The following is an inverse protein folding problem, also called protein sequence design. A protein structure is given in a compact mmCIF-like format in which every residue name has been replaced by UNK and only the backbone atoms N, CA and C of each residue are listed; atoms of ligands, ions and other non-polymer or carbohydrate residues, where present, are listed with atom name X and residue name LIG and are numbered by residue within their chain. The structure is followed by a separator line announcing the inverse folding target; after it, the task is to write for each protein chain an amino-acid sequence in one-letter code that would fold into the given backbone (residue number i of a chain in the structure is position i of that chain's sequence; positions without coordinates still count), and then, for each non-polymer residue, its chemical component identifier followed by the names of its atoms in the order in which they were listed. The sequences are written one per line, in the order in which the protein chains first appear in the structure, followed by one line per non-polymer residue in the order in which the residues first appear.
data_IF_572317255289
#
_entry.id   IF_572317255289
#
_cell.length_a   1.000
_cell.length_b   1.000
_cell.length_c   1.000
_cell.angle_alpha   90.00
_cell.angle_beta   90.00
_cell.angle_gamma   90.00
#
_symmetry.space_group_name_H-M   'P 1'
#
loop_
_entity.id
_entity.type
_entity.pdbx_description
1 polymer ?
#
# COMPACT_ATOMS: atom_id res chain seq x y z
N UNK A 1 14.55 -44.24 18.27
CA UNK A 1 13.75 -44.37 17.11
C UNK A 1 13.71 -43.17 15.84
N UNK A 2 15.13 -42.81 15.39
CA UNK A 2 14.76 -41.40 14.57
C UNK A 2 13.96 -41.89 13.31
N UNK A 3 12.70 -41.10 12.88
CA UNK A 3 11.84 -41.09 12.23
C UNK A 3 12.30 -40.67 11.03
N UNK A 4 13.18 -41.44 10.09
CA UNK A 4 13.59 -41.27 8.85
C UNK A 4 12.23 -40.20 8.77
N UNK A 5 12.86 -38.93 7.46
CA UNK A 5 11.97 -37.88 7.06
C UNK A 5 12.05 -38.51 5.91
N UNK A 6 10.63 -38.73 5.61
CA UNK A 6 10.00 -39.61 3.64
C UNK A 6 10.51 -38.45 3.25
N UNK A 7 11.53 -39.35 2.64
CA UNK A 7 11.95 -38.30 1.00
C UNK A 7 10.75 -37.90 0.48
N UNK A 8 10.29 -36.33 0.47
CA UNK A 8 9.32 -36.16 -0.83
C UNK A 8 9.86 -35.93 -2.01
N UNK A 9 9.58 -37.21 -2.44
CA UNK A 9 9.82 -37.77 -4.02
C UNK A 9 9.02 -36.41 -5.23
N UNK A 10 8.43 -35.95 -5.02
CA UNK A 10 7.86 -34.22 -5.46
C UNK A 10 8.49 -33.58 -5.84
N UNK A 11 9.83 -32.64 -4.82
CA UNK A 11 10.67 -32.06 -4.52
C UNK A 11 11.86 -32.03 -5.33
N UNK A 12 12.29 -33.32 -5.26
CA UNK A 12 13.50 -33.98 -6.02
C UNK A 12 13.07 -34.48 -7.54
N UNK A 13 11.54 -34.63 -7.72
CA UNK A 13 11.63 -34.17 -9.10
C UNK A 13 11.48 -32.85 -9.91
N UNK A 14 11.01 -31.71 -8.71
CA UNK A 14 10.80 -30.68 -9.14
C UNK A 14 12.60 -30.23 -9.28
N UNK A 15 12.97 -30.40 -8.66
CA UNK A 15 14.87 -29.85 -8.60
C UNK A 15 15.36 -30.28 -9.84
N UNK A 16 15.12 -31.26 -10.12
CA UNK A 16 15.77 -31.88 -11.08
C UNK A 16 15.39 -31.43 -13.04
N UNK A 17 14.00 -31.42 -13.02
CA UNK A 17 12.89 -30.51 -13.59
C UNK A 17 13.91 -29.20 -13.71
N UNK A 18 14.02 -28.22 -13.07
CA UNK A 18 14.78 -27.19 -13.26
C UNK A 18 16.01 -27.01 -13.10
N UNK A 19 17.04 -28.22 -12.96
CA UNK A 19 18.17 -27.99 -13.33
C UNK A 19 18.02 -27.76 -15.03
N UNK A 20 17.44 -28.85 -14.94
CA UNK A 20 17.51 -29.84 -16.62
C UNK A 20 17.19 -28.49 -17.59
N UNK A 21 15.85 -27.87 -17.23
CA UNK A 21 15.03 -26.74 -17.93
C UNK A 21 15.95 -25.22 -17.45
N UNK A 22 16.75 -25.01 -16.90
CA UNK A 22 17.03 -23.52 -16.28
C UNK A 22 17.16 -22.90 -17.01
N UNK A 23 17.39 -22.76 -18.17
CA UNK A 23 17.49 -21.26 -19.26
C UNK A 23 15.82 -21.41 -19.47
N UNK A 24 14.80 -22.25 -19.80
CA UNK A 24 13.45 -21.64 -19.82
C UNK A 24 12.87 -21.41 -18.73
N UNK A 25 13.47 -21.81 -17.61
CA UNK A 25 12.55 -21.11 -16.19
C UNK A 25 13.23 -19.87 -16.10
N UNK A 26 14.45 -20.13 -16.10
CA UNK A 26 15.05 -18.44 -16.24
C UNK A 26 14.52 -16.92 -16.96
N UNK A 27 14.01 -17.62 -18.01
CA UNK A 27 13.43 -16.99 -19.30
C UNK A 27 12.01 -16.35 -18.82
N UNK A 28 11.23 -17.75 -17.85
CA UNK A 28 10.01 -17.43 -17.59
C UNK A 28 9.76 -16.79 -16.51
N UNK A 29 10.72 -16.73 -15.62
CA UNK A 29 10.32 -15.72 -14.62
C UNK A 29 11.31 -14.33 -15.03
N UNK A 30 11.98 -14.10 -16.10
CA UNK A 30 12.58 -12.59 -16.85
C UNK A 30 10.80 -12.09 -17.30
N UNK A 31 10.41 -13.22 -17.69
CA UNK A 31 9.31 -12.48 -18.38
C UNK A 31 8.00 -12.00 -17.78
N UNK A 32 8.02 -12.79 -15.96
CA UNK A 32 6.91 -12.45 -15.18
C UNK A 32 7.51 -11.03 -14.67
N UNK A 33 8.56 -11.24 -14.10
CA UNK A 33 9.83 -9.78 -13.76
C UNK A 33 9.22 -8.97 -14.42
N UNK A 34 9.52 -8.61 -16.16
CA UNK A 34 9.27 -7.47 -16.60
C UNK A 34 7.28 -6.80 -16.88
N UNK A 35 6.72 -8.52 -16.76
CA UNK A 35 5.08 -7.97 -17.22
C UNK A 35 4.64 -7.14 -15.54
N UNK A 36 5.38 -8.13 -14.47
CA UNK A 36 5.02 -7.57 -12.84
C UNK A 36 5.66 -5.82 -13.27
N UNK A 37 6.44 -5.56 -13.60
CA UNK A 37 6.73 -3.90 -13.06
C UNK A 37 6.13 -3.26 -14.06
N UNK A 38 5.63 -3.42 -15.33
CA UNK A 38 4.19 -3.07 -15.99
C UNK A 38 2.63 -3.02 -15.33
N UNK A 39 2.99 -4.37 -14.96
CA UNK A 39 1.88 -4.47 -13.97
C UNK A 39 1.38 -3.28 -12.38
N UNK A 40 2.76 -3.43 -12.24
CA UNK A 40 2.92 -2.34 -10.69
C UNK A 40 2.36 -0.86 -11.37
N UNK A 41 2.20 -0.62 -12.47
CA UNK A 41 2.29 0.86 -12.47
C UNK A 41 0.62 1.15 -13.03
N UNK A 42 0.07 -0.22 -13.64
CA UNK A 42 -1.17 -0.18 -13.32
C UNK A 42 -2.36 -0.08 -12.43
N UNK A 43 -1.62 -1.48 -10.90
CA UNK A 43 -2.20 -1.40 -10.70
C UNK A 43 -3.45 -0.55 -9.40
N UNK A 44 -1.88 0.45 -8.95
CA UNK A 44 -2.72 1.59 -8.26
C UNK A 44 -3.44 2.24 -8.57
N UNK A 45 -4.03 2.35 -9.55
CA UNK A 45 -5.03 3.38 -10.64
C UNK A 45 -6.60 2.61 -10.29
N UNK A 46 -6.19 0.83 -10.17
CA UNK A 46 -7.32 0.11 -9.45
C UNK A 46 -7.67 -0.13 -8.83
N UNK A 47 -7.25 -0.12 -8.09
CA UNK A 47 -7.23 -0.28 -6.15
C UNK A 47 -8.45 0.66 -5.49
N UNK A 48 -9.10 -0.35 -4.82
CA UNK A 48 -10.24 0.13 -4.20
C UNK A 48 -9.85 0.35 -2.51
N UNK A 49 -9.97 1.86 -2.34
CA UNK A 49 -9.80 2.84 -1.02
C UNK A 49 -11.03 2.36 -0.04
N UNK A 50 -11.91 1.42 -0.53
CA UNK A 50 -13.23 1.67 0.25
C UNK A 50 -13.13 0.74 1.31
N UNK A 51 -13.54 1.10 2.37
CA UNK A 51 -13.90 0.65 3.93
C UNK A 51 -15.10 0.32 4.39
N UNK A 52 -15.67 0.33 3.60
CA UNK A 52 -17.38 0.56 3.09
C UNK A 52 -17.54 -0.60 3.78
N UNK A 53 -18.94 -0.96 4.97
CA UNK A 53 -19.55 -1.64 5.35
C UNK A 53 -21.10 -1.89 5.16
N UNK A 54 -21.47 -2.53 3.84
CA UNK A 54 -22.83 -2.32 3.16
C UNK A 54 -23.80 -3.31 4.52
N UNK A 55 -24.70 -2.84 4.46
CA UNK A 55 -25.81 -3.35 5.65
C UNK A 55 -25.74 -3.21 6.74
N UNK A 56 -24.97 -2.36 7.34
CA UNK A 56 -24.74 -1.20 8.26
C UNK A 56 -25.34 -0.37 8.71
N UNK A 57 -26.18 0.12 9.99
CA UNK A 57 -26.87 1.22 10.11
C UNK A 57 -26.27 2.41 9.30
N UNK A 58 -25.19 2.80 10.45
CA UNK A 58 -24.10 3.80 10.05
C UNK A 58 -23.59 4.40 8.63
N UNK A 59 -23.74 2.83 7.49
CA UNK A 59 -23.37 3.05 6.04
C UNK A 59 -24.26 3.44 5.57
N UNK A 60 -25.75 2.62 6.00
CA UNK A 60 -26.67 2.89 5.14
C UNK A 60 -27.58 4.27 5.25
N UNK A 61 -27.33 5.26 6.69
CA UNK A 61 -27.40 6.42 7.15
C UNK A 61 -26.67 6.74 6.04
N UNK A 62 -25.21 7.17 6.44
CA UNK A 62 -24.24 8.07 5.20
C UNK A 62 -24.58 7.91 3.71
N UNK A 63 -25.34 6.49 3.11
CA UNK A 63 -25.45 6.81 1.63
C UNK A 63 -26.39 7.38 1.86
N UNK A 64 -27.68 7.35 2.71
CA UNK A 64 -29.04 8.60 2.58
C UNK A 64 -28.44 9.75 2.54
N UNK A 65 -27.81 10.12 3.75
CA UNK A 65 -27.16 11.58 3.59
C UNK A 65 -26.45 11.81 2.51
N UNK A 66 -25.66 11.28 1.57
CA UNK A 66 -25.13 11.59 0.20
C UNK A 66 -26.01 11.42 -0.65
N UNK A 67 -27.23 10.58 -0.77
CA UNK A 67 -28.26 11.06 -1.73
C UNK A 67 -28.97 12.13 -1.70
N UNK A 68 -29.67 12.66 -0.20
CA UNK A 68 -30.31 13.73 -0.01
C UNK A 68 -29.37 15.24 -0.28
N UNK A 69 -27.97 15.55 -0.21
CA UNK A 69 -27.29 16.55 -0.28
C UNK A 69 -26.31 16.22 -1.17
N UNK A 70 -26.20 15.59 -1.42
CA UNK A 70 -24.77 15.31 -2.61
C UNK A 70 -23.36 15.09 -2.27
N UNK A 71 -23.19 15.24 -1.44
CA UNK A 71 -22.06 14.73 -0.41
C UNK A 71 -22.24 14.88 1.28
N UNK A 72 -21.18 14.85 2.18
CA UNK A 72 -21.19 14.28 3.01
C UNK A 72 -21.45 12.31 3.42
N UNK A 73 -22.33 12.40 4.38
CA UNK A 73 -22.69 10.94 4.41
C UNK A 73 -21.18 10.22 4.97
N UNK A 74 -20.93 9.15 4.26
CA UNK A 74 -19.42 8.24 4.88
C UNK A 74 -18.09 8.84 4.36
N UNK A 75 -18.35 10.17 4.00
CA UNK A 75 -16.84 10.51 3.73
C UNK A 75 -16.47 12.20 4.84
N UNK A 76 -15.37 12.02 5.21
CA UNK A 76 -14.75 13.46 5.91
C UNK A 76 -14.38 14.28 5.02
N UNK A 77 -15.03 15.41 6.20
CA UNK A 77 -14.59 16.62 5.36
C UNK A 77 -13.28 16.73 5.52
N UNK A 78 -12.52 17.81 4.75
CA UNK A 78 -11.25 18.00 4.80
C UNK A 78 -12.06 19.62 5.34
N UNK A 79 -10.90 20.37 6.30
CA UNK A 79 -10.84 21.55 6.94
C UNK A 79 -10.12 22.23 6.31
N UNK A 80 -10.17 23.68 5.65
CA UNK A 80 -9.60 24.78 5.82
C UNK A 80 -9.13 25.63 6.52
N UNK A 81 -8.44 25.71 6.78
CA UNK A 81 -7.81 26.58 8.30
C UNK A 81 -7.08 28.21 7.50
N UNK A 82 -7.83 29.13 8.09
CA UNK A 82 -7.30 30.81 7.98
C UNK A 82 -7.07 31.36 9.51
N UNK A 83 -5.74 31.52 9.18
CA UNK A 83 -4.88 32.60 10.09
C UNK A 83 -4.67 33.50 9.91
N UNK A 84 -5.49 34.73 10.57
CA UNK A 84 -5.33 35.94 9.91
C UNK A 84 -3.66 36.64 10.49
N UNK A 85 -3.38 37.70 9.79
CA UNK A 85 -2.35 38.57 10.31
C UNK A 85 -1.85 38.71 11.35
N UNK A 86 -0.72 38.71 12.35
CA UNK A 86 -0.21 39.49 13.16
C UNK A 86 -1.18 40.76 13.77
N UNK A 87 -1.83 40.87 14.81
CA UNK A 87 -2.12 42.06 15.45
C UNK A 87 -4.00 42.32 14.48
N UNK A 88 -4.64 41.54 13.78
CA UNK A 88 -5.47 41.21 13.21
C UNK A 88 -6.51 40.65 13.62
N UNK A 89 -7.71 40.30 13.51
CA UNK A 89 -8.87 39.52 13.93
C UNK A 89 -9.91 39.12 12.93
N UNK A 90 -10.12 38.37 13.12
CA UNK A 90 -11.14 37.43 11.84
C UNK A 90 -12.11 38.43 11.94
N UNK A 91 -13.36 39.28 13.51
CA UNK A 91 -13.75 39.94 13.10
C UNK A 91 -13.35 41.00 12.43
N UNK A 92 -12.73 41.59 12.59
CA UNK A 92 -11.87 42.74 11.56
C UNK A 92 -12.08 42.71 10.25
N UNK A 93 -11.66 41.37 9.54
CA UNK A 93 -11.36 40.68 8.71
C UNK A 93 -12.66 39.85 8.08
N UNK A 94 -13.90 39.95 8.62
CA UNK A 94 -14.69 39.31 8.13
C UNK A 94 -15.62 39.27 7.17
N UNK A 95 -15.36 40.92 6.70
CA UNK A 95 -15.85 40.98 4.72
C UNK A 95 -15.36 40.35 4.11
N UNK A 96 -14.05 40.64 4.30
CA UNK A 96 -12.65 39.79 3.18
C UNK A 96 -12.43 38.44 3.56
N UNK A 97 -12.95 37.62 4.74
CA UNK A 97 -12.60 36.13 4.66
C UNK A 97 -14.08 35.86 3.69
N UNK A 98 -15.50 36.39 4.55
CA UNK A 98 -16.53 35.81 3.96
C UNK A 98 -16.38 36.11 2.13
N UNK A 99 -16.21 37.39 1.49
CA UNK A 99 -16.05 37.13 0.56
C UNK A 99 -14.79 36.15 -0.39
N UNK A 100 -14.21 35.85 0.26
CA UNK A 100 -12.88 34.72 -0.16
C UNK A 100 -13.72 33.38 -0.18
N UNK A 101 -14.13 33.42 0.74
CA UNK A 101 -15.24 31.91 0.42
C UNK A 101 -16.46 32.00 -0.25
N UNK A 102 -16.97 32.93 -0.28
CA UNK A 102 -17.88 33.15 -1.37
C UNK A 102 -17.54 32.98 -2.89
N UNK A 103 -16.21 33.34 -2.93
CA UNK A 103 -15.50 33.22 -4.24
C UNK A 103 -14.72 31.90 -4.63
N UNK A 104 -14.38 31.02 -3.31
CA UNK A 104 -14.03 30.18 -3.98
C UNK A 104 -15.49 29.45 -3.95
N UNK A 105 -16.96 28.97 -3.80
CA UNK A 105 -17.97 28.75 -3.73
C UNK A 105 -18.42 28.31 -4.98
N UNK A 106 -18.16 29.81 -5.47
CA UNK A 106 -18.28 30.40 -7.09
C UNK A 106 -17.31 29.52 -8.35
N UNK A 107 -16.09 29.52 -7.50
CA UNK A 107 -15.44 28.33 -7.99
C UNK A 107 -15.06 27.19 -8.46
N UNK A 108 -15.59 26.61 -7.41
CA UNK A 108 -15.48 25.03 -6.90
C UNK A 108 -17.32 24.09 -6.57
N UNK A 109 -18.09 24.62 -7.50
CA UNK A 109 -19.25 24.39 -6.95
C UNK A 109 -19.83 22.65 -6.36
N UNK A 110 -18.80 21.84 -7.02
CA UNK A 110 -18.89 21.03 -6.55
C UNK A 110 -18.65 20.56 -5.26
N UNK A 111 -17.96 21.27 -4.39
CA UNK A 111 -17.38 21.13 -2.76
C UNK A 111 -18.17 21.79 -2.24
N UNK A 112 -18.85 21.40 -1.26
CA UNK A 112 -19.85 22.40 -0.04
C UNK A 112 -18.96 22.54 0.82
N UNK A 113 -18.91 24.10 1.17
CA UNK A 113 -18.04 24.99 1.92
C UNK A 113 -19.14 25.60 3.24
N UNK A 114 -18.79 25.24 4.13
CA UNK A 114 -19.64 25.23 5.55
C UNK A 114 -18.94 26.35 6.42
N UNK A 115 -19.16 27.36 6.29
CA UNK A 115 -17.51 28.52 7.31
C UNK A 115 -18.77 29.64 8.28
N UNK A 116 -18.04 30.43 8.88
CA UNK A 116 -18.50 30.95 9.76
C UNK A 116 -19.71 31.90 8.83
N UNK A 117 -19.39 32.74 7.77
CA UNK A 117 -20.26 33.32 6.85
C UNK A 117 -21.58 32.87 6.15
N UNK A 118 -21.44 31.81 6.34
CA UNK A 118 -23.02 30.88 5.72
C UNK A 118 -23.98 30.41 7.05
N UNK A 119 -23.02 30.14 7.92
CA UNK A 119 -23.75 29.80 9.26
C UNK A 119 -24.28 30.65 10.30
N UNK A 120 -23.55 31.67 10.44
CA UNK A 120 -23.12 32.63 11.59
C UNK A 120 -23.13 32.27 13.03
N UNK A 121 -22.20 30.71 12.89
CA UNK A 121 -22.10 29.91 13.82
C UNK A 121 -20.33 30.48 14.71
N UNK A 122 -20.48 31.10 15.63
CA UNK A 122 -19.26 31.54 16.19
C UNK A 122 -18.51 30.84 17.15
N UNK A 123 -18.49 29.48 16.79
CA UNK A 123 -17.70 28.13 16.62
C UNK A 123 -17.22 27.95 15.80
N UNK A 124 -17.12 28.36 14.80
CA UNK A 124 -15.90 28.72 13.38
C UNK A 124 -14.75 29.63 13.87
N UNK A 125 -14.69 30.00 15.02
CA UNK A 125 -13.83 31.36 15.27
C UNK A 125 -13.39 30.21 16.74
N UNK A 126 -11.81 30.66 16.72
CA UNK A 126 -11.09 30.37 17.79
C UNK A 126 -11.29 30.92 18.77
N UNK A 127 -10.65 30.70 20.16
CA UNK A 127 -10.96 31.43 21.40
C UNK A 127 -10.04 32.58 21.35
N UNK A 128 -9.02 32.74 20.75
CA UNK A 128 -8.22 33.62 20.44
C UNK A 128 -8.71 34.95 19.25
N UNK A 129 -9.97 34.56 18.52
CA UNK A 129 -10.27 35.55 17.66
C UNK A 129 -9.19 35.65 16.35
N UNK A 130 -8.01 34.96 16.37
CA UNK A 130 -7.51 35.07 15.22
C UNK A 130 -7.63 33.87 14.41
N UNK A 131 -8.16 32.61 14.13
CA UNK A 131 -8.15 31.81 13.50
C UNK A 131 -9.60 31.37 13.35
N UNK A 132 -9.85 31.06 11.98
CA UNK A 132 -11.34 30.55 11.78
C UNK A 132 -10.72 29.56 10.66
N UNK A 133 -12.12 28.57 10.55
CA UNK A 133 -11.61 27.56 9.81
C UNK A 133 -13.08 27.05 8.81
N UNK A 134 -13.28 26.34 7.94
CA UNK A 134 -14.28 25.92 7.20
C UNK A 134 -14.25 24.31 6.95
N UNK A 135 -15.43 23.81 7.19
CA UNK A 135 -15.89 22.39 6.60
C UNK A 135 -15.71 21.99 5.08
N UNK A 136 -14.96 21.31 4.12
CA UNK A 136 -14.79 21.29 2.81
C UNK A 136 -15.66 19.79 2.67
N UNK A 137 -16.75 19.59 2.16
CA UNK A 137 -17.47 18.40 1.54
C UNK A 137 -17.07 18.19 0.42
N UNK A 138 -16.40 17.60 -0.31
CA UNK A 138 -16.07 17.52 -2.18
C UNK A 138 -17.31 15.92 -1.75
N UNK A 139 -17.42 15.47 -3.46
CA UNK A 139 -17.86 14.57 -3.63
C UNK A 139 -16.99 13.17 -3.36
N UNK A 140 -17.29 11.72 -3.27
CA UNK A 140 -16.75 10.52 -3.09
C UNK A 140 -15.52 10.75 -3.40
N UNK A 141 -14.30 10.72 -3.65
CA UNK A 141 -12.90 10.37 -4.05
C UNK A 141 -12.41 8.68 -3.77
N UNK A 142 -12.08 7.78 -4.80
CA UNK A 142 -11.70 7.03 -4.88
C UNK A 142 -10.20 6.50 -4.13
N UNK A 143 -9.62 7.42 -3.89
CA UNK A 143 -8.21 7.30 -3.23
C UNK A 143 -7.94 7.89 -2.02
N UNK A 144 -6.71 7.42 -1.47
CA UNK A 144 -6.25 8.19 -0.35
C UNK A 144 -5.30 9.51 -0.88
N UNK A 145 -5.93 10.41 0.10
CA UNK A 145 -5.05 11.49 -0.65
C UNK A 145 -6.06 13.05 -0.34
N UNK A 146 -5.34 14.23 -0.25
CA UNK A 146 -5.78 15.59 -0.60
C UNK A 146 -7.04 15.58 -1.90
N UNK A 147 -7.95 15.66 -1.86
CA UNK A 147 -9.11 15.79 -3.58
C UNK A 147 -8.17 16.91 -3.95
N UNK A 148 -8.27 17.04 -5.41
CA UNK A 148 -7.97 18.22 -6.45
C UNK A 148 -8.75 19.33 -6.08
N UNK A 149 -10.19 18.90 -6.03
CA UNK A 149 -11.08 20.23 -5.55
C UNK A 149 -10.92 20.56 -4.53
N UNK A 150 -11.12 20.16 -3.81
CA UNK A 150 -10.42 20.57 -2.14
C UNK A 150 -8.87 21.46 -2.34
N UNK A 151 -7.91 21.10 -2.51
CA UNK A 151 -7.06 21.81 -3.29
C UNK A 151 -7.25 23.12 -4.10
N UNK A 152 -8.12 23.09 -4.28
CA UNK A 152 -8.76 24.41 -5.90
C UNK A 152 -9.23 25.35 -4.95
N UNK A 153 -9.95 24.57 -4.25
CA UNK A 153 -10.80 25.68 -2.83
C UNK A 153 -9.57 26.23 -2.29
N UNK A 154 -9.10 25.35 -1.66
CA UNK A 154 -7.29 26.34 -0.76
C UNK A 154 -7.07 26.96 -1.55
N UNK A 155 -6.45 27.05 -2.83
CA UNK A 155 -5.41 28.01 -3.72
C UNK A 155 -6.42 28.87 -3.72
N UNK A 156 -7.83 28.82 -4.15
CA UNK A 156 -8.88 30.04 -4.31
C UNK A 156 -8.67 30.95 -3.15
N UNK A 157 -8.58 30.44 -1.94
CA UNK A 157 -9.15 31.33 -0.35
C UNK A 157 -7.52 32.25 -0.37
N UNK A 158 -6.36 31.47 -0.74
CA UNK A 158 -5.27 31.62 -0.06
C UNK A 158 -4.94 32.84 -1.27
N UNK A 159 -4.91 33.25 -2.92
CA UNK A 159 -5.08 33.99 -3.30
C UNK A 159 -5.61 35.20 -3.21
N UNK A 160 -7.15 34.89 -2.17
CA UNK A 160 -8.15 35.76 -2.04
C UNK A 160 -7.31 36.33 -0.36
N UNK A 161 -6.75 35.90 0.11
CA UNK A 161 -6.12 36.17 1.36
C UNK A 161 -4.59 36.48 1.32
N UNK A 162 -3.94 37.26 0.97
CA UNK A 162 -2.60 36.72 0.59
C UNK A 162 -1.88 37.27 1.68
N UNK A 163 -2.09 38.01 2.65
CA UNK A 163 -1.04 38.25 4.18
C UNK A 163 -1.62 37.57 4.93
N UNK A 164 -2.94 36.27 4.68
CA UNK A 164 -3.00 35.61 6.17
C UNK A 164 -2.38 33.87 5.47
N UNK A 165 -2.15 33.14 6.66
CA UNK A 165 -1.75 31.72 6.18
C UNK A 165 -3.41 31.07 5.95
N UNK A 166 -3.23 30.52 5.35
CA UNK A 166 -4.47 29.63 4.82
C UNK A 166 -4.06 28.46 4.38
N UNK A 167 -4.10 27.04 5.25
CA UNK A 167 -3.61 25.76 5.42
C UNK A 167 -4.81 24.71 4.98
N UNK A 168 -4.82 23.44 4.36
CA UNK A 168 -5.41 22.31 4.62
C UNK A 168 -5.32 21.78 5.40
N UNK A 169 -6.44 20.75 6.13
CA UNK A 169 -5.96 19.41 7.49
C UNK A 169 -7.32 19.03 7.18
N UNK A 170 -6.98 17.85 8.15
CA UNK A 170 -8.31 16.44 8.08
C UNK A 170 -7.78 15.08 7.46
N UNK A 171 -8.61 14.21 7.29
CA UNK A 171 -7.69 13.22 7.80
C UNK A 171 -6.99 13.06 6.00
N UNK A 172 -7.31 13.15 5.16
CA UNK A 172 -7.37 13.35 3.90
C UNK A 172 -5.33 13.88 3.62
N UNK A 173 -5.88 15.01 3.97
CA UNK A 173 -4.87 15.99 4.10
C UNK A 173 -3.44 15.78 4.73
N UNK A 174 -3.68 15.21 5.64
CA UNK A 174 -2.80 14.38 6.70
C UNK A 174 -1.86 13.10 5.92
N UNK A 175 -3.12 12.50 5.89
CA UNK A 175 -2.65 11.11 4.70
C UNK A 175 -1.81 11.07 3.89
N UNK A 176 -2.08 12.07 2.96
CA UNK A 176 -1.22 12.64 1.95
C UNK A 176 0.90 13.16 1.97
N UNK A 177 0.85 13.50 3.69
CA UNK A 177 1.78 14.08 4.23
C UNK A 177 2.06 15.66 3.63
N UNK A 178 0.74 16.22 4.04
CA UNK A 178 0.82 17.67 4.06
C UNK A 178 1.65 18.17 2.53
N UNK A 179 1.61 19.17 2.56
CA UNK A 179 3.22 20.08 1.94
C UNK A 179 3.83 20.20 2.89
N UNK A 180 4.32 19.02 3.52
CA UNK A 180 5.58 18.95 4.48
C UNK A 180 6.63 19.05 3.90
N UNK A 181 7.65 19.81 3.81
CA UNK A 181 8.97 19.85 3.44
C UNK A 181 10.16 18.67 3.69
N UNK A 182 8.97 17.01 4.21
CA UNK A 182 9.76 16.17 4.08
C UNK A 182 10.14 15.69 3.25
N UNK A 183 11.10 14.71 3.02
CA UNK A 183 11.85 13.93 2.38
C UNK A 183 10.65 12.81 1.85
N UNK A 184 10.70 13.18 0.18
CA UNK A 184 10.16 12.32 -0.65
C UNK A 184 9.72 10.88 -0.39
N UNK A 185 8.74 10.19 -0.60
CA UNK A 185 8.60 8.88 0.10
C UNK A 185 9.92 8.08 -1.05
N UNK A 186 10.03 8.66 -2.53
CA UNK A 186 10.99 8.32 -2.74
C UNK A 186 12.17 8.02 -2.31
N UNK A 187 12.58 8.83 -1.52
CA UNK A 187 14.01 8.91 -0.69
C UNK A 187 13.90 8.35 0.27
N UNK A 188 12.80 8.16 1.02
CA UNK A 188 12.95 7.02 2.22
C UNK A 188 12.86 5.54 1.56
N UNK A 189 11.75 5.11 0.58
CA UNK A 189 12.15 4.16 -0.36
C UNK A 189 13.66 3.79 -0.61
N UNK A 190 14.28 5.13 -1.12
CA UNK A 190 15.75 4.42 -1.60
C UNK A 190 16.56 4.04 0.06
N UNK A 191 16.34 4.70 0.63
CA UNK A 191 16.92 4.90 1.92
C UNK A 191 17.02 3.60 2.51
N UNK A 192 15.84 3.11 2.99
CA UNK A 192 15.36 2.22 3.27
C UNK A 192 15.70 0.79 2.43
N UNK A 193 15.87 0.84 1.37
CA UNK A 193 16.20 -0.29 0.30
C UNK A 193 17.69 -0.36 0.32
N UNK A 194 19.00 0.92 0.34
CA UNK A 194 20.00 1.31 0.59
C UNK A 194 20.22 0.48 1.85
N UNK A 195 19.58 0.76 2.83
CA UNK A 195 20.11 0.04 4.21
C UNK A 195 19.70 -1.46 4.25
N UNK A 196 18.69 -2.07 3.74
CA UNK A 196 18.58 -3.54 3.84
C UNK A 196 19.72 -4.00 3.02
N UNK A 197 20.20 -3.52 1.80
CA UNK A 197 21.31 -3.83 0.95
C UNK A 197 22.66 -3.94 1.74
N UNK A 198 22.93 -2.58 2.37
CA UNK A 198 24.10 -2.92 3.44
C UNK A 198 24.09 -3.87 4.50
N UNK A 199 23.09 -4.05 5.30
CA UNK A 199 23.03 -4.98 6.23
C UNK A 199 23.13 -6.49 5.52
N UNK A 200 22.84 -6.51 3.97
CA UNK A 200 22.51 -7.82 3.80
C UNK A 200 24.19 -8.14 3.32
N UNK A 201 24.77 -7.44 2.60
CA UNK A 201 26.14 -7.69 2.07
C UNK A 201 26.86 -7.64 3.28
N UNK A 202 26.56 -6.88 4.36
CA UNK A 202 27.34 -7.16 5.48
C UNK A 202 27.55 -8.70 6.33
N UNK A 203 25.94 -9.03 6.21
CA UNK A 203 26.28 -10.68 6.89
C UNK A 203 26.15 -11.89 5.90
N UNK A 204 26.28 -11.73 4.38
CA UNK A 204 26.60 -12.74 3.74
C UNK A 204 28.04 -12.37 3.00
N UNK A 205 28.95 -11.40 3.28
CA UNK A 205 29.86 -10.54 2.77
C UNK A 205 30.41 -11.27 1.47
N UNK A 206 29.68 -11.55 0.79
CA UNK A 206 29.34 -12.21 -0.82
C UNK A 206 28.68 -11.60 -1.45
N UNK A 207 28.15 -11.41 -3.17
CA UNK A 207 28.10 -11.72 -4.14
C UNK A 207 26.80 -12.42 -3.96
N UNK A 208 26.77 -13.59 -3.03
CA UNK A 208 25.15 -14.05 -2.58
C UNK A 208 24.64 -13.47 -1.65
N UNK A 209 24.73 -12.06 -1.72
CA UNK A 209 23.33 -11.20 -0.64
C UNK A 209 22.51 -10.53 -1.94
N UNK A 210 23.01 -10.97 -3.38
CA UNK A 210 21.88 -9.97 -3.95
C UNK A 210 21.22 -11.21 -4.54
N UNK A 211 21.15 -12.26 -4.26
CA UNK A 211 20.40 -13.36 -4.59
C UNK A 211 18.98 -13.33 -3.92
N UNK A 212 18.69 -13.26 -2.28
CA UNK A 212 17.52 -12.71 -1.73
C UNK A 212 16.47 -11.80 -2.46
N UNK A 213 17.44 -10.70 -2.77
CA UNK A 213 16.78 -9.68 -2.90
C UNK A 213 15.95 -9.59 -4.12
N UNK A 214 17.15 -10.40 -5.54
CA UNK A 214 16.39 -10.55 -6.56
C UNK A 214 15.13 -11.67 -6.46
N UNK A 215 15.40 -12.87 -5.96
CA UNK A 215 14.23 -13.50 -5.22
C UNK A 215 12.83 -12.73 -4.27
N UNK A 216 13.20 -11.56 -3.90
CA UNK A 216 12.24 -11.00 -3.82
C UNK A 216 11.96 -10.07 -4.55
N UNK A 217 12.37 -9.50 -5.87
CA UNK A 217 12.00 -8.55 -6.92
C UNK A 217 11.01 -9.24 -7.76
N UNK A 218 11.42 -10.79 -7.77
CA UNK A 218 10.78 -11.02 -8.82
C UNK A 218 9.26 -11.58 -8.19
N UNK A 219 9.49 -12.21 -6.98
CA UNK A 219 8.21 -12.63 -6.13
C UNK A 219 7.21 -11.74 -6.07
N UNK A 220 8.10 -10.27 -5.65
CA UNK A 220 6.83 -9.31 -5.61
C UNK A 220 6.18 -8.74 -6.62
N UNK A 221 6.95 -8.79 -8.06
CA UNK A 221 6.67 -7.83 -9.25
C UNK A 221 5.50 -9.27 -9.87
N UNK A 222 5.69 -10.86 -9.68
CA UNK A 222 4.85 -11.64 -10.06
C UNK A 222 3.66 -11.53 -9.27
N UNK A 223 3.67 -10.92 -8.22
CA UNK A 223 2.25 -11.35 -7.32
C UNK A 223 1.26 -9.79 -7.56
N UNK A 224 2.16 -8.54 -8.49
CA UNK A 224 1.69 -8.01 -8.30
C UNK A 224 1.11 -8.05 -10.07
N UNK A 225 1.57 -8.64 -11.03
CA UNK A 225 1.11 -9.20 -12.30
C UNK A 225 -0.66 -10.14 -11.87
N UNK A 226 0.11 -11.19 -10.60
CA UNK A 226 -1.44 -11.53 -10.46
C UNK A 226 -2.45 -10.81 -9.81
N UNK A 227 -2.16 -9.94 -9.35
CA UNK A 227 -3.07 -9.24 -8.42
C UNK A 227 -3.84 -7.93 -9.58
N UNK A 228 -3.09 -7.61 -10.68
CA UNK A 228 -3.74 -7.02 -11.78
C UNK A 228 -4.74 -8.08 -12.22
N UNK A 229 -4.30 -8.75 -12.88
CA UNK A 229 -5.31 -10.03 -13.23
C UNK A 229 -6.36 -10.40 -12.08
N UNK A 230 -6.23 -10.68 -11.00
CA UNK A 230 -7.26 -10.49 -10.06
C UNK A 230 -8.29 -9.36 -9.63
N UNK A 231 -7.79 -8.33 -10.12
CA UNK A 231 -8.10 -6.65 -10.44
C UNK A 231 -9.56 -6.66 -11.52
N UNK A 232 -9.46 -7.46 -12.11
CA UNK A 232 -10.30 -7.39 -13.62
C UNK A 232 -11.58 -8.13 -12.87
N UNK A 233 -11.17 -9.27 -12.11
CA UNK A 233 -12.45 -10.14 -11.89
C UNK A 233 -13.25 -9.82 -10.20
N UNK A 234 -12.40 -9.22 -9.39
CA UNK A 234 -12.83 -8.82 -8.44
C UNK A 234 -12.09 -7.49 -7.33
N UNK A 235 -12.95 -6.50 -6.88
CA UNK A 235 -12.27 -5.67 -6.08
C UNK A 235 -11.29 -5.76 -5.34
N UNK A 236 -9.68 -5.19 -5.71
CA UNK A 236 -8.64 -5.27 -4.92
C UNK A 236 -8.38 -4.33 -3.71
N UNK A 237 -8.41 -4.25 -2.53
CA UNK A 237 -7.83 -3.51 -1.95
C UNK A 237 -6.60 -2.98 -1.62
N UNK A 238 -6.40 -1.44 -1.49
CA UNK A 238 -4.72 -0.92 -1.75
C UNK A 238 -4.08 -1.82 -0.75
N UNK A 239 -4.58 -2.02 0.47
CA UNK A 239 -3.93 -2.88 1.96
C UNK A 239 -3.26 -3.91 1.37
N UNK A 240 -3.77 -4.50 -0.07
CA UNK A 240 -2.53 -5.57 -0.88
C UNK A 240 -1.20 -5.12 -1.22
N UNK A 241 -1.45 -4.06 -1.67
CA UNK A 241 -0.57 -3.24 -2.55
C UNK A 241 1.03 -3.50 -1.04
N UNK A 242 0.66 -3.07 -0.56
CA UNK A 242 1.74 -2.66 1.18
C UNK A 242 1.91 -3.77 1.72
N UNK A 243 0.96 -5.17 1.79
CA UNK A 243 1.22 -6.25 1.91
C UNK A 243 2.42 -6.83 1.51
N UNK A 244 1.71 -6.86 -0.02
CA UNK A 244 2.74 -7.71 -1.05
C UNK A 244 4.25 -6.97 -1.04
N UNK A 245 4.54 -5.43 -1.03
CA UNK A 245 5.89 -5.11 -0.49
C UNK A 245 6.61 -5.44 0.85
N UNK A 246 5.53 -5.37 1.73
CA UNK A 246 6.51 -5.58 3.10
C UNK A 246 6.28 -6.90 3.45
N UNK A 247 5.56 -7.77 3.51
CA UNK A 247 5.51 -9.22 3.60
C UNK A 247 6.23 -10.03 3.11
N UNK A 248 6.09 -9.59 1.32
CA UNK A 248 6.65 -10.31 0.11
C UNK A 248 7.90 -10.15 0.07
N UNK A 249 8.56 -9.20 0.69
CA UNK A 249 10.16 -9.06 0.80
C UNK A 249 10.67 -9.67 2.04
N UNK A 250 9.86 -9.71 3.06
CA UNK A 250 10.59 -10.36 4.27
C UNK A 250 10.43 -12.11 3.92
N UNK A 251 9.05 -12.70 3.41
CA UNK A 251 8.68 -13.77 3.20
C UNK A 251 10.18 -14.28 2.16
N UNK A 252 10.01 -13.81 1.21
CA UNK A 252 10.79 -14.15 0.04
C UNK A 252 12.16 -14.38 0.68
N UNK A 253 13.08 -13.09 1.04
CA UNK A 253 14.52 -13.10 1.55
C UNK A 253 14.24 -14.15 2.76
N UNK A 254 13.72 -14.43 3.51
CA UNK A 254 13.28 -15.30 4.92
C UNK A 254 13.92 -16.87 3.87
N UNK A 255 12.96 -17.39 3.17
CA UNK A 255 12.47 -18.64 2.40
C UNK A 255 14.58 -18.33 1.16
N UNK A 256 14.50 -18.02 0.76
CA UNK A 256 15.74 -17.73 -0.01
C UNK A 256 16.83 -18.18 0.83
N UNK A 257 17.11 -17.62 2.19
CA UNK A 257 17.95 -17.72 2.88
C UNK A 257 17.88 -19.07 3.46
N UNK A 258 17.10 -19.64 3.92
CA UNK A 258 16.67 -20.98 4.07
C UNK A 258 17.37 -22.08 2.93
N UNK A 259 16.86 -21.66 2.16
CA UNK A 259 17.60 -22.67 1.13
C UNK A 259 18.95 -22.52 0.63
N UNK A 260 19.72 -21.34 0.16
CA UNK A 260 21.18 -21.00 0.00
C UNK A 260 21.72 -21.24 1.51
N UNK A 261 21.37 -21.47 2.49
CA UNK A 261 22.47 -21.80 3.56
C UNK A 261 22.39 -23.08 3.56
N UNK A 262 21.49 -23.95 3.16
CA UNK A 262 21.20 -25.55 3.57
C UNK A 262 22.10 -25.95 2.23
N UNK A 263 21.85 -25.27 1.18
CA UNK A 263 22.77 -25.63 -0.12
C UNK A 263 24.11 -25.13 0.29
N UNK A 264 24.62 -24.07 1.12
CA UNK A 264 26.02 -23.73 1.38
C UNK A 264 26.27 -25.17 2.32
N UNK A 265 25.74 -25.17 3.18
CA UNK A 265 26.18 -26.49 4.61
C UNK A 265 26.66 -27.65 3.32
N UNK A 266 25.76 -28.22 2.75
CA UNK A 266 25.82 -29.47 1.30
C UNK A 266 27.37 -29.19 0.97
N UNK A 267 27.29 -28.54 0.28
CA UNK A 267 28.37 -28.12 -0.58
C UNK A 267 29.90 -27.74 0.04
N UNK A 268 29.81 -27.76 1.71
CA UNK A 268 30.65 -27.82 2.51
C UNK A 268 30.75 -29.11 3.12
N UNK A 269 30.04 -29.97 2.78
CA UNK A 269 30.23 -31.41 2.99
C UNK A 269 30.84 -32.09 1.83
N UNK A 270 30.97 -31.43 0.71
CA UNK A 270 31.48 -31.93 0.01
C UNK A 270 30.66 -32.65 -1.57
N UNK A 271 29.37 -32.09 -1.31
CA UNK A 271 28.32 -32.84 -2.10
C UNK A 271 28.35 -31.70 -3.83
N UNK A 272 28.32 -32.43 -4.80
CA UNK A 272 28.52 -31.89 -6.39
C UNK A 272 27.33 -30.92 -5.60
N UNK A 273 28.02 -29.42 -7.01
CA UNK A 273 26.50 -28.58 -6.46
C UNK A 273 24.94 -29.08 -6.75
N UNK A 274 24.91 -29.79 -7.62
CA UNK A 274 23.24 -30.61 -8.32
C UNK A 274 23.41 -31.35 -6.95
N UNK A 275 23.78 -32.21 -6.64
CA UNK A 275 23.45 -32.75 -5.26
C UNK A 275 22.73 -32.12 -4.09
N UNK A 276 24.19 -31.08 -3.50
CA UNK A 276 23.64 -30.04 -2.97
C UNK A 276 22.19 -29.11 -2.58
N UNK A 277 22.05 -29.26 -4.14
CA UNK A 277 20.60 -28.26 -4.57
C UNK A 277 19.54 -28.96 -3.90
N UNK A 278 19.26 -30.46 -4.54
CA UNK A 278 18.68 -31.37 -4.53
C UNK A 278 18.32 -31.52 -3.21
N UNK A 279 19.50 -31.46 -2.11
CA UNK A 279 19.53 -32.22 -0.70
C UNK A 279 18.99 -30.82 0.44
N UNK A 280 19.02 -29.92 -0.49
CA UNK A 280 18.38 -28.53 -0.39
C UNK A 280 17.22 -27.99 -0.10
N UNK A 281 16.69 -29.00 -1.46
CA UNK A 281 15.20 -28.72 -1.81
C UNK A 281 14.39 -29.68 -1.21
N UNK A 282 15.06 -31.23 -1.05
CA UNK A 282 14.21 -31.72 0.35
C UNK A 282 14.05 -32.10 1.13
N UNK A 283 14.83 -31.17 2.02
CA UNK A 283 15.35 -30.51 3.09
C UNK A 283 14.45 -28.96 3.80
N UNK A 284 15.14 -27.95 3.37
CA UNK A 284 14.71 -26.68 3.62
C UNK A 284 13.54 -25.99 2.55
N UNK A 285 13.62 -27.03 1.26
CA UNK A 285 12.53 -26.65 0.29
C UNK A 285 11.23 -27.29 1.08
N UNK A 286 11.34 -28.21 1.55
CA UNK A 286 9.87 -28.95 2.28
C UNK A 286 9.47 -27.95 3.64
N UNK A 287 10.47 -27.50 4.43
CA UNK A 287 10.08 -26.59 5.39
C UNK A 287 9.34 -24.68 4.47
N UNK A 288 10.05 -24.67 3.36
CA UNK A 288 9.33 -23.37 2.85
C UNK A 288 8.08 -23.71 2.14
N UNK A 289 7.58 -24.72 1.94
CA UNK A 289 6.51 -24.80 1.56
C UNK A 289 5.46 -25.39 1.98
N UNK A 290 5.84 -25.80 3.19
CA UNK A 290 4.72 -25.99 4.35
C UNK A 290 4.43 -24.39 5.27
N UNK A 291 5.94 -24.07 5.44
CA UNK A 291 5.59 -22.26 5.98
C UNK A 291 4.78 -21.53 5.27
N UNK A 292 5.05 -21.73 3.49
CA UNK A 292 4.06 -21.02 3.06
C UNK A 292 2.71 -21.35 2.41
N UNK A 293 2.33 -22.43 2.59
CA UNK A 293 1.31 -22.94 2.58
C UNK A 293 0.46 -22.14 3.91
N UNK A 294 1.16 -22.92 5.32
CA UNK A 294 0.37 -22.46 6.74
C UNK A 294 0.14 -20.64 6.42
N UNK A 295 1.18 -20.10 5.91
CA UNK A 295 0.92 -18.79 5.64
C UNK A 295 0.05 -18.44 4.55
N UNK A 296 -0.17 -18.86 3.78
CA UNK A 296 -1.45 -18.65 2.74
C UNK A 296 -2.67 -18.90 3.28
N UNK A 297 -3.11 -20.38 3.89
CA UNK A 297 -4.53 -20.36 4.50
C UNK A 297 -4.70 -19.52 5.79
N UNK A 298 -3.60 -19.10 6.31
CA UNK A 298 -4.02 -17.82 7.46
C UNK A 298 -4.05 -16.71 6.59
N UNK A 299 -3.99 -16.15 5.77
CA UNK A 299 -4.40 -14.81 5.05
C UNK A 299 -5.72 -15.31 4.56
N UNK A 300 -5.61 -16.55 3.53
CA UNK A 300 -7.03 -16.98 3.04
C UNK A 300 -8.27 -16.86 3.88
N UNK A 301 -7.99 -16.98 5.06
CA UNK A 301 -9.06 -17.06 6.17
C UNK A 301 -9.53 -16.35 6.42
N UNK A 302 -9.36 -14.46 5.86
CA UNK A 302 -10.06 -13.29 6.42
C UNK A 302 -10.89 -13.19 5.29
N UNK A 303 -11.23 -14.32 4.40
CA UNK A 303 -12.33 -14.73 3.10
C UNK A 303 -13.49 -14.21 4.30
N UNK A 304 -13.35 -15.14 5.11
CA UNK A 304 -14.45 -15.86 6.20
C UNK A 304 -15.38 -14.54 6.71
N UNK A 305 -14.58 -13.63 6.99
CA UNK A 305 -15.31 -12.17 7.16
C UNK A 305 -16.16 -11.42 6.83
N UNK A 306 -17.25 -11.18 6.99
CA UNK A 306 -18.50 -9.98 6.75
C UNK A 306 -17.37 -8.85 6.19
N UNK A 307 -16.34 -8.75 5.97
CA UNK A 307 -15.77 -7.15 5.75
C UNK A 307 -15.39 -7.10 4.47
N UNK A 308 -15.80 -6.47 3.79
CA UNK A 308 -15.46 -6.34 1.93
C UNK A 308 -13.89 -5.93 1.83
N UNK A 309 -13.47 -5.55 2.25
CA UNK A 309 -11.71 -5.24 2.28
C UNK A 309 -11.07 -6.12 2.81
N UNK A 310 -11.41 -6.62 4.11
CA UNK A 310 -10.83 -8.06 4.37
C UNK A 310 -10.55 -9.21 3.78
N UNK A 311 -11.70 -9.60 2.88
CA UNK A 311 -11.90 -10.40 1.73
C UNK A 311 -10.88 -10.46 1.11
N UNK A 312 -11.17 -9.02 0.19
CA UNK A 312 -10.02 -8.68 -0.80
C UNK A 312 -8.46 -9.15 -0.33
N UNK A 313 -8.28 -8.97 0.57
CA UNK A 313 -7.24 -8.91 1.29
C UNK A 313 -6.62 -10.15 1.65
N UNK A 314 -7.66 -11.05 1.77
CA UNK A 314 -7.46 -12.43 2.40
C UNK A 314 -6.94 -13.10 0.67
N UNK A 315 -7.82 -12.85 -0.58
CA UNK A 315 -7.88 -12.98 -1.95
C UNK A 315 -5.93 -12.75 -2.18
N UNK A 316 -6.19 -11.36 -2.36
CA UNK A 316 -4.75 -10.81 -2.93
C UNK A 316 -3.39 -10.99 -1.74
N UNK A 317 -4.05 -11.11 -0.27
CA UNK A 317 -2.48 -11.43 0.66
C UNK A 317 -1.99 -12.77 0.79
N UNK A 318 -2.91 -14.24 0.07
CA UNK A 318 -2.93 -15.52 -0.30
C UNK A 318 -1.57 -15.52 -1.02
N UNK A 319 -1.53 -14.44 -2.06
CA UNK A 319 -1.00 -14.93 -3.39
C UNK A 319 0.67 -14.73 -2.89
N UNK A 320 0.64 -13.87 -2.01
CA UNK A 320 1.85 -13.76 -1.67
C UNK A 320 3.01 -14.73 -1.27
N UNK A 321 2.34 -15.36 -0.27
CA UNK A 321 3.53 -16.23 0.11
C UNK A 321 3.49 -17.81 -0.91
N UNK A 322 2.63 -17.79 -1.47
CA UNK A 322 2.23 -19.03 -2.91
C UNK A 322 3.43 -18.47 -4.14
N UNK A 323 3.24 -17.09 -4.58
CA UNK A 323 4.23 -16.91 -5.44
C UNK A 323 5.85 -16.87 -4.61
N UNK A 324 6.07 -16.24 -3.36
CA UNK A 324 7.21 -16.44 -3.05
C UNK A 324 7.43 -17.85 -3.06
N UNK A 325 7.39 -18.50 -2.69
CA UNK A 325 7.40 -20.79 -2.57
C UNK A 325 7.87 -21.14 -4.18
N UNK A 326 6.65 -20.69 -5.13
CA UNK A 326 7.28 -20.55 -6.02
C UNK A 326 8.52 -20.42 -6.85
N UNK A 327 8.93 -19.12 -6.42
CA UNK A 327 10.28 -18.99 -7.02
C UNK A 327 11.05 -19.31 -6.72
N UNK A 328 11.27 -19.46 -5.42
CA UNK A 328 12.49 -19.68 -4.49
C UNK A 328 12.79 -21.22 -4.84
N UNK A 329 11.77 -21.99 -4.74
CA UNK A 329 11.69 -23.27 -5.46
C UNK A 329 12.19 -23.66 -6.55
N UNK A 330 11.59 -22.17 -7.55
CA UNK A 330 12.30 -22.67 -9.15
C UNK A 330 13.36 -21.55 -9.66
N UNK A 331 13.39 -20.46 -8.82
CA UNK A 331 14.43 -19.82 -9.76
C UNK A 331 16.03 -20.08 -8.72
#
# INVERSE_FOLDING_TARGET
MLVEPRESSGLRRLARTVIRHRRKVMLAWLLCFVAGGYAASQLTSRLSYDFSLPGQPAYETGVKIMHLYGNGGNTTPAVLVVTVASGQSVSGEHAAIASAFSAARRANPEVRIVDLANTNDASFVTSNGRTTFAYLFAPPNNGLGADKRVNAVESSVAKALPNDDVGLTGIAALSSGGSSKGPSILIETMVAGVGALAVLAFVFASFLALLPLLIASVSILTTFLLLLGLSYVTTVSFIVQFLVSLVGLGVAIDYSLLLVTRWREERARGNSNEEALVTAMQTAGHAVLLSGLTVAIGLMSLIVLPVPFLRSTGLGGMLIPLVSVAVVLTL
#
